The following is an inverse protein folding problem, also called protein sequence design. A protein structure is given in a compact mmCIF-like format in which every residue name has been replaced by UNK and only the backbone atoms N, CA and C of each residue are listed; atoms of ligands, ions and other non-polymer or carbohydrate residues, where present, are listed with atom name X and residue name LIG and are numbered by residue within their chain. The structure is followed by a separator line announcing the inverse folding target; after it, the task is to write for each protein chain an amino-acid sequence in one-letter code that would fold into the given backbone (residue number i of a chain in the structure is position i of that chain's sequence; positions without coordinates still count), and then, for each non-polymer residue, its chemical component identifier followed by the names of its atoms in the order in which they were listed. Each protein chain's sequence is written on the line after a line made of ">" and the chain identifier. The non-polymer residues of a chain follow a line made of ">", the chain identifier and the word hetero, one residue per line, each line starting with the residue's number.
data_IF_672646485664
#
_entry.id   IF_672646485664
#
_cell.length_a   1.000
_cell.length_b   1.000
_cell.length_c   1.000
_cell.angle_alpha   90.00
_cell.angle_beta   90.00
_cell.angle_gamma   90.00
#
_symmetry.space_group_name_H-M   'P 1'
#
loop_
_entity.id
_entity.type
_entity.pdbx_description
1 polymer ?
#
# COMPACT_ATOMS: atom_id res chain seq x y z
N UNK A 1 3.65 11.92 7.87
CA UNK A 1 4.28 11.00 6.80
C UNK A 1 3.21 9.57 8.21
N UNK A 2 2.68 9.06 7.59
CA UNK A 2 2.02 8.46 8.47
C UNK A 2 2.38 7.00 8.47
N UNK A 3 2.36 5.98 9.13
CA UNK A 3 2.62 4.53 8.87
C UNK A 3 1.66 3.65 10.04
N UNK A 4 1.27 2.83 9.88
CA UNK A 4 0.27 1.92 10.44
C UNK A 4 0.74 0.50 10.48
N UNK A 5 1.05 -0.26 11.95
CA UNK A 5 0.96 -1.46 12.18
C UNK A 5 -0.06 -2.39 12.08
N UNK A 6 -0.50 -3.67 11.76
CA UNK A 6 -1.72 -4.28 11.47
C UNK A 6 -1.51 -5.66 11.77
N UNK A 7 -2.16 -6.66 12.09
CA UNK A 7 -1.99 -8.16 12.24
C UNK A 7 -3.42 -8.73 11.27
N UNK A 8 -3.30 -9.03 10.44
CA UNK A 8 -4.27 -9.29 9.09
C UNK A 8 -5.09 -10.74 10.05
N UNK A 9 -6.43 -11.34 9.69
CA UNK A 9 -7.04 -12.36 10.22
C UNK A 9 -6.45 -13.43 10.40
N UNK A 10 -5.28 -13.80 9.29
CA UNK A 10 -4.11 -15.06 9.14
C UNK A 10 -3.13 -15.07 10.29
N UNK A 11 -2.77 -13.90 11.06
CA UNK A 11 -1.92 -13.84 11.86
C UNK A 11 -0.20 -13.10 11.14
N UNK A 12 -0.62 -12.74 9.79
CA UNK A 12 0.41 -12.02 9.60
C UNK A 12 0.47 -10.73 9.74
N UNK A 13 1.78 -9.88 10.17
CA UNK A 13 1.63 -8.91 10.71
C UNK A 13 2.07 -7.82 8.78
N UNK A 14 1.58 -7.06 9.31
CA UNK A 14 1.55 -6.06 8.06
C UNK A 14 1.84 -3.93 8.48
N UNK A 15 2.47 -3.63 7.52
CA UNK A 15 2.69 -2.55 7.84
C UNK A 15 2.21 -1.76 6.45
N UNK A 16 1.62 -0.60 6.65
CA UNK A 16 0.79 0.56 5.74
C UNK A 16 1.50 1.82 6.15
N UNK A 17 1.99 2.08 5.00
CA UNK A 17 2.32 3.54 4.93
C UNK A 17 1.94 4.15 3.64
N UNK A 18 1.63 5.59 3.84
CA UNK A 18 1.28 6.32 2.68
C UNK A 18 2.88 6.48 2.20
N UNK A 19 2.97 7.26 0.85
CA UNK A 19 4.25 7.41 0.15
C UNK A 19 2.99 8.87 -1.11
N UNK A 20 3.30 10.15 -0.68
CA UNK A 20 3.21 11.01 -1.56
C UNK A 20 4.05 11.52 -2.15
N UNK A 21 4.31 12.08 -3.36
CA UNK A 21 5.05 12.96 -4.10
C UNK A 21 4.32 13.90 -4.99
N UNK A 22 5.28 15.05 -5.68
CA UNK A 22 4.31 15.92 -6.61
C UNK A 22 5.15 15.59 -7.57
N UNK A 23 4.11 15.46 -8.58
CA UNK A 23 4.62 14.82 -9.90
C UNK A 23 4.03 16.77 -10.97
N UNK A 24 4.65 16.54 -11.83
CA UNK A 24 4.61 17.69 -12.85
C UNK A 24 3.76 17.45 -13.93
N UNK A 25 2.73 18.15 -14.45
CA UNK A 25 2.23 17.39 -15.10
C UNK A 25 1.87 18.42 -16.51
N UNK A 26 1.38 18.28 -17.14
CA UNK A 26 1.13 19.62 -18.54
C UNK A 26 1.00 20.85 -18.03
N UNK A 27 1.55 21.80 -18.37
CA UNK A 27 1.79 23.24 -18.29
C UNK A 27 2.38 23.46 -16.90
N UNK A 28 3.23 22.86 -16.58
CA UNK A 28 4.43 22.92 -15.58
C UNK A 28 3.09 22.92 -13.89
N UNK A 29 2.18 22.49 -14.24
CA UNK A 29 0.90 21.94 -12.93
C UNK A 29 1.81 20.92 -12.38
N UNK A 30 1.74 21.39 -10.86
CA UNK A 30 2.13 19.96 -9.64
C UNK A 30 0.77 19.31 -9.26
N UNK A 31 0.56 18.71 -9.39
CA UNK A 31 0.00 17.49 -8.23
C UNK A 31 0.77 16.64 -7.60
N UNK A 32 -0.27 16.17 -6.70
CA UNK A 32 0.39 15.02 -5.91
C UNK A 32 -0.11 13.96 -6.25
N UNK A 33 0.94 13.02 -6.20
CA UNK A 33 0.33 11.65 -6.55
C UNK A 33 0.85 10.77 -5.07
N UNK A 34 -0.31 10.00 -4.27
CA UNK A 34 -0.15 9.31 -3.22
C UNK A 34 -0.86 8.00 -3.73
N UNK A 35 -0.25 6.78 -3.04
CA UNK A 35 -0.37 5.88 -3.07
C UNK A 35 0.04 5.22 -1.54
N UNK A 36 -1.06 4.09 -1.18
CA UNK A 36 -0.74 3.39 0.01
C UNK A 36 -0.43 2.01 0.23
N UNK A 37 0.35 1.99 0.60
CA UNK A 37 1.23 0.96 0.39
C UNK A 37 1.20 -0.27 2.10
N UNK A 38 0.95 -1.37 1.19
CA UNK A 38 1.01 -2.16 2.40
C UNK A 38 2.07 -3.64 2.28
N UNK A 39 3.27 -3.72 3.36
CA UNK A 39 4.24 -4.63 3.22
C UNK A 39 4.09 -5.33 4.20
N UNK A 40 4.58 -6.94 3.69
CA UNK A 40 4.45 -7.81 4.65
C UNK A 40 5.41 -8.83 4.21
N UNK A 41 6.37 -9.58 4.71
CA UNK A 41 7.18 -9.96 4.40
C UNK A 41 7.39 -10.90 3.18
N UNK A 42 7.92 -10.17 2.28
CA UNK A 42 7.96 -10.73 0.79
C UNK A 42 7.10 -10.55 0.11
N UNK A 43 5.93 -9.51 0.41
CA UNK A 43 4.91 -9.26 -0.38
C UNK A 43 4.30 -7.77 -0.03
N UNK A 44 3.67 -6.98 -1.55
CA UNK A 44 4.23 -5.44 -1.35
C UNK A 44 2.83 -5.39 -2.22
N UNK A 45 1.68 -4.70 -1.35
CA UNK A 45 0.46 -4.26 -2.06
C UNK A 45 0.73 -2.55 -2.25
N UNK A 46 -0.04 -2.10 -3.10
CA UNK A 46 -0.58 -0.81 -3.12
C UNK A 46 -2.21 -0.33 -3.44
N UNK A 47 -2.62 0.96 -3.48
CA UNK A 47 -4.11 1.25 -3.66
C UNK A 47 -3.88 2.68 -3.71
N UNK A 48 -4.40 2.89 -4.41
CA UNK A 48 -5.25 4.80 -4.61
C UNK A 48 -6.38 4.81 -4.21
N UNK A 49 -6.62 6.27 -3.94
CA UNK A 49 -8.31 5.88 -3.74
C UNK A 49 -8.80 5.59 -2.79
N UNK A 50 -7.45 5.58 -1.46
CA UNK A 50 -8.07 4.96 -0.40
C UNK A 50 -8.72 5.95 0.60
N UNK A 51 -9.40 5.98 1.69
CA UNK A 51 -9.78 6.85 2.59
C UNK A 51 -9.04 7.62 3.39
N UNK A 52 -9.19 9.04 3.43
CA UNK A 52 -8.06 10.29 4.00
C UNK A 52 -8.27 9.44 5.66
N UNK A 53 -9.06 8.84 6.01
CA UNK A 53 -8.97 8.49 7.94
C UNK A 53 -8.02 7.00 7.52
N UNK A 54 -7.28 6.85 6.48
CA UNK A 54 -7.19 5.54 7.14
C UNK A 54 -5.72 4.98 8.34
N UNK A 55 -5.58 6.09 8.54
CA UNK A 55 -4.31 6.01 9.52
C UNK A 55 -5.40 5.64 10.65
N UNK A 56 -6.65 6.21 10.74
CA UNK A 56 -7.55 6.14 12.28
C UNK A 56 -8.00 4.55 12.12
N UNK A 57 -7.91 4.03 11.01
CA UNK A 57 -8.94 2.86 10.85
C UNK A 57 -8.59 1.53 11.40
N UNK A 58 -9.57 0.63 12.32
CA UNK A 58 -9.42 -0.71 12.50
C UNK A 58 -8.57 -1.20 12.34
N UNK A 59 -7.70 -2.57 12.63
CA UNK A 59 -7.06 -3.41 11.56
C UNK A 59 -7.89 -4.34 10.69
N UNK A 60 -9.20 -4.50 11.17
CA UNK A 60 -10.42 -5.44 10.30
C UNK A 60 -10.76 -3.94 8.84
N UNK A 61 -10.39 -3.05 9.65
CA UNK A 61 -10.66 -2.37 8.20
C UNK A 61 -8.98 -2.10 7.23
N UNK A 62 -8.33 -1.77 7.77
CA UNK A 62 -6.51 -2.14 7.27
C UNK A 62 -6.89 -3.06 6.82
N UNK A 63 -7.39 -4.15 6.84
CA UNK A 63 -7.65 -5.71 6.45
C UNK A 63 -7.96 -5.74 5.13
N UNK A 64 -9.29 -5.09 5.12
CA UNK A 64 -9.88 -4.47 4.50
C UNK A 64 -9.48 -3.98 3.25
N UNK A 65 -8.91 -3.11 3.45
CA UNK A 65 -8.46 -2.09 2.42
C UNK A 65 -7.06 -2.67 1.66
N UNK A 66 -6.58 -3.59 2.40
CA UNK A 66 -5.12 -4.69 2.06
C UNK A 66 -5.60 -5.73 0.90
N UNK A 67 -6.73 -6.21 1.29
CA UNK A 67 -7.39 -7.42 0.28
C UNK A 67 -7.74 -6.51 -1.14
N UNK A 68 -8.00 -5.97 -0.98
CA UNK A 68 -8.38 -5.00 -2.07
C UNK A 68 -7.27 -4.16 -2.95
N UNK A 69 -6.24 -4.14 -2.24
CA UNK A 69 -4.69 -3.18 -2.61
C UNK A 69 -3.87 -4.32 -3.79
N UNK A 70 -4.05 -3.58 -5.28
CA UNK A 70 -2.95 -4.39 -5.99
C UNK A 70 -1.89 -4.70 -5.17
N UNK A 71 -1.28 -6.39 -5.64
CA UNK A 71 -0.03 -6.90 -5.48
C UNK A 71 1.03 -6.43 -6.05
N UNK A 72 1.71 -5.53 -5.92
CA UNK A 72 2.86 -5.38 -6.85
C UNK A 72 4.21 -6.21 -7.05
N UNK A 73 4.47 -7.02 -5.95
CA UNK A 73 5.57 -7.98 -5.61
C UNK A 73 5.21 -8.88 -4.84
N UNK A 74 6.63 -10.09 -5.38
CA UNK A 74 5.93 -10.82 -4.18
C UNK A 74 7.36 -11.61 -3.81
N UNK A 75 8.40 -11.74 -2.81
CA UNK A 75 9.82 -11.58 -2.79
C UNK A 75 9.77 -12.96 -3.12
N UNK A 76 9.13 -14.34 -2.95
CA UNK A 76 8.97 -15.41 -3.35
C UNK A 76 8.20 -15.75 -4.20
N UNK A 77 9.12 -16.29 -5.13
CA UNK A 77 8.55 -16.99 -6.73
C UNK A 77 7.82 -16.06 -7.01
N UNK A 78 8.17 -14.87 -6.94
CA UNK A 78 7.63 -13.60 -7.84
C UNK A 78 8.40 -14.07 -9.08
N UNK A 79 9.24 -14.43 -9.01
CA UNK A 79 10.29 -13.75 -10.09
C UNK A 79 10.13 -15.17 -11.22
N UNK A 80 9.84 -14.98 -12.20
CA UNK A 80 9.03 -15.93 -12.94
C UNK A 80 10.06 -16.32 -13.51
N UNK A 81 10.46 -16.81 -13.46
CA UNK A 81 11.52 -16.73 -14.03
C UNK A 81 11.81 -16.49 -15.42
N UNK A 82 11.99 -16.13 -15.61
CA UNK A 82 11.96 -16.02 -16.80
C UNK A 82 12.54 -16.63 -16.96
N UNK A 83 12.63 -16.82 -17.27
CA UNK A 83 12.71 -16.66 -18.04
C UNK A 83 13.51 -16.75 -18.24
#
# INVERSE_FOLDING_TARGET
>A
MSARQFVDSFGFSWQALEIARDVIVRNAQVTTDSWLYFLSRGTTRRMRGYPRDWASMSWSDLEDLCSRAEVVGTDAGSRPVRA
#
